data_IF_007646550371
#
_entry.id   IF_007646550371
#
_cell.length_a   1.000
_cell.length_b   1.000
_cell.length_c   1.000
_cell.angle_alpha   90.00
_cell.angle_beta   90.00
_cell.angle_gamma   90.00
#
_symmetry.space_group_name_H-M   'P 1'
#
loop_
_entity.id
_entity.type
_entity.pdbx_description
1 polymer ?
#
# COMPACT_ATOMS: atom_id res chain seq x y z
N UNK A 1 20.54 18.69 17.30
CA UNK A 1 19.70 18.27 16.15
C UNK A 1 19.00 16.89 16.75
N UNK A 2 18.13 16.92 16.73
CA UNK A 2 17.76 15.55 16.30
C UNK A 2 17.38 15.00 15.27
N UNK A 3 18.20 14.33 15.23
CA UNK A 3 17.84 13.51 14.07
C UNK A 3 16.94 12.56 13.57
N UNK A 4 15.85 12.36 13.74
CA UNK A 4 14.72 11.78 13.91
C UNK A 4 14.68 10.95 12.56
N UNK A 5 15.49 9.79 12.68
CA UNK A 5 15.32 8.65 11.14
C UNK A 5 13.87 8.55 10.65
N UNK A 6 13.10 8.61 11.45
CA UNK A 6 11.68 8.67 10.92
C UNK A 6 10.68 9.81 10.97
N UNK A 7 11.64 10.86 10.72
CA UNK A 7 10.87 12.15 10.27
C UNK A 7 10.66 12.32 9.00
N UNK A 8 9.40 12.69 8.55
CA UNK A 8 9.09 13.05 7.04
C UNK A 8 8.64 14.63 7.12
N UNK A 9 9.34 15.51 7.79
CA UNK A 9 8.95 16.65 7.76
C UNK A 9 9.44 17.20 6.10
N UNK A 10 8.58 17.43 5.03
CA UNK A 10 8.67 17.81 4.08
C UNK A 10 8.91 17.00 2.78
N UNK A 11 8.56 16.19 3.15
CA UNK A 11 8.42 14.71 2.18
C UNK A 11 6.69 14.86 1.87
N UNK A 12 6.60 14.99 0.67
CA UNK A 12 5.73 14.49 -0.18
C UNK A 12 5.02 13.19 -0.51
N UNK A 13 3.98 12.73 -0.11
CA UNK A 13 3.50 11.04 -0.37
C UNK A 13 2.09 10.87 -0.89
N UNK A 14 2.14 10.11 -1.83
CA UNK A 14 0.75 9.63 -2.13
C UNK A 14 0.69 8.30 -2.08
N UNK A 15 -1.02 8.06 -1.55
CA UNK A 15 -1.09 7.01 -0.96
C UNK A 15 -2.90 6.84 -2.30
N UNK A 16 -2.72 5.54 -2.79
CA UNK A 16 -3.77 4.97 -3.15
C UNK A 16 -4.82 4.18 -2.74
N UNK A 17 -6.46 4.18 -3.02
CA UNK A 17 -7.17 3.57 -1.67
C UNK A 17 -7.16 4.29 -0.35
N UNK A 18 -7.04 5.22 -0.57
CA UNK A 18 -7.01 6.29 1.06
C UNK A 18 -8.08 6.31 1.58
N UNK A 19 -9.08 5.93 0.88
CA UNK A 19 -10.47 6.89 1.70
C UNK A 19 -10.87 6.13 3.08
N UNK A 20 -10.43 5.32 3.09
CA UNK A 20 -10.86 3.87 4.17
C UNK A 20 -9.75 3.07 4.62
N UNK A 21 -9.67 2.27 5.74
CA UNK A 21 -9.23 0.96 5.70
C UNK A 21 -7.39 1.37 6.44
N UNK A 22 -7.01 0.56 5.32
CA UNK A 22 -5.48 0.41 5.83
C UNK A 22 -5.00 1.56 4.89
N UNK A 23 -5.41 2.45 3.71
CA UNK A 23 -4.71 3.42 3.23
C UNK A 23 -4.86 4.46 4.01
N UNK A 24 -6.16 4.75 4.25
CA UNK A 24 -6.48 5.95 5.70
C UNK A 24 -5.67 6.07 6.73
N UNK A 25 -5.57 4.81 7.51
CA UNK A 25 -4.60 4.68 8.19
C UNK A 25 -2.89 4.99 7.61
N UNK A 26 -2.52 4.83 7.09
CA UNK A 26 -1.32 4.82 6.75
C UNK A 26 -0.92 6.47 5.90
N UNK A 27 -2.15 7.11 5.55
CA UNK A 27 -1.89 8.45 4.91
C UNK A 27 -2.44 9.42 6.07
N UNK A 28 -2.79 9.44 7.20
CA UNK A 28 -2.83 9.76 8.38
C UNK A 28 -1.54 9.48 9.49
N UNK A 29 -0.71 8.22 9.15
CA UNK A 29 0.04 8.00 9.70
C UNK A 29 1.27 8.52 9.28
N UNK A 30 1.23 8.44 7.93
CA UNK A 30 2.74 9.55 7.19
C UNK A 30 2.45 11.23 7.41
N UNK A 31 0.91 11.53 7.40
CA UNK A 31 0.98 12.91 8.07
C UNK A 31 1.62 13.42 9.08
N UNK A 32 1.20 12.35 10.69
CA UNK A 32 1.88 12.46 11.81
C UNK A 32 3.04 12.48 11.56
N UNK A 33 3.56 11.60 10.66
CA UNK A 33 4.83 11.65 10.91
C UNK A 33 5.43 13.19 9.76
N UNK A 34 4.88 13.85 9.24
CA UNK A 34 5.19 15.11 8.94
C UNK A 34 5.35 15.25 7.53
N UNK A 35 4.98 14.45 6.92
CA UNK A 35 4.44 14.22 4.94
C UNK A 35 3.13 15.13 4.71
N UNK A 36 3.44 15.79 3.53
CA UNK A 36 2.19 16.25 3.12
C UNK A 36 1.91 15.11 2.46
N UNK A 37 0.15 14.78 2.22
CA UNK A 37 -0.24 13.76 1.92
C UNK A 37 -1.35 14.07 0.73
N UNK A 38 -0.99 13.26 -0.56
CA UNK A 38 -2.34 13.08 -1.07
C UNK A 38 -3.15 12.07 -1.17
N UNK A 39 -4.45 12.18 -0.85
CA UNK A 39 -5.33 11.25 -0.65
C UNK A 39 -5.76 10.69 -2.30
N UNK A 40 -5.59 9.30 -2.98
CA UNK A 40 -6.66 9.18 -3.89
C UNK A 40 -7.16 7.87 -4.06
N UNK A 41 -8.51 7.60 -4.30
CA UNK A 41 -9.52 6.76 -4.41
C UNK A 41 -10.37 6.73 -5.52
N UNK A 42 -11.06 5.80 -6.19
CA UNK A 42 -12.21 5.89 -6.47
C UNK A 42 -13.15 6.94 -5.85
N UNK A 43 -13.56 6.56 -4.51
CA UNK A 43 -14.65 6.94 -3.75
C UNK A 43 -13.76 8.20 -3.32
N UNK A 44 -15.04 8.99 -2.49
CA UNK A 44 -14.75 10.27 -1.92
C UNK A 44 -13.81 10.34 -0.78
N UNK A 45 -12.61 10.91 -0.94
CA UNK A 45 -11.53 11.32 -0.12
C UNK A 45 -11.92 12.65 0.99
N UNK A 46 -12.46 13.64 0.69
CA UNK A 46 -12.78 14.62 1.81
C UNK A 46 -12.68 14.63 3.20
N UNK A 47 -13.17 13.35 3.66
CA UNK A 47 -13.06 13.20 5.17
C UNK A 47 -11.31 13.51 5.64
N UNK A 48 -10.83 11.78 4.73
CA UNK A 48 -9.28 11.96 5.34
C UNK A 48 -8.63 13.23 4.63
N UNK A 49 -8.67 14.04 3.67
CA UNK A 49 -8.44 15.50 3.59
C UNK A 49 -8.50 16.28 4.61
N UNK A 50 -9.39 16.24 5.63
CA UNK A 50 -9.50 16.98 6.57
C UNK A 50 -8.94 16.52 7.61
N UNK A 51 -8.63 15.53 8.21
CA UNK A 51 -8.05 14.79 9.06
C UNK A 51 -7.09 15.33 9.09
N UNK A 52 -6.23 15.00 7.32
CA UNK A 52 -4.83 15.65 7.58
C UNK A 52 -4.66 16.78 7.88
N UNK A 53 -5.45 17.71 7.42
CA UNK A 53 -5.54 19.58 7.16
C UNK A 53 -5.41 19.81 8.83
N UNK A 54 -6.03 18.86 9.62
CA UNK A 54 -6.17 19.07 11.01
C UNK A 54 -4.92 18.86 11.86
N UNK A 55 -3.79 18.21 11.24
CA UNK A 55 -2.56 17.94 11.32
C UNK A 55 -1.46 18.80 10.91
N UNK A 56 -1.91 20.02 10.84
CA UNK A 56 -1.48 21.01 9.86
C UNK A 56 -0.71 21.04 9.12
N UNK A 57 -0.77 19.72 8.22
CA UNK A 57 -0.14 19.42 6.95
C UNK A 57 -0.77 19.95 5.89
N UNK A 58 0.09 19.88 4.51
CA UNK A 58 -1.03 20.30 3.07
C UNK A 58 -1.28 18.95 2.43
N UNK A 59 -2.61 18.80 2.10
CA UNK A 59 -3.52 17.71 2.07
C UNK A 59 -4.75 17.88 0.77
N UNK A 60 -4.25 17.55 -0.24
CA UNK A 60 -5.67 16.92 -1.06
C UNK A 60 -6.12 15.91 -1.84
N UNK A 61 -7.77 15.94 -2.14
CA UNK A 61 -8.02 14.54 -2.23
C UNK A 61 -8.06 14.15 -4.01
N UNK A 62 -7.81 13.24 -4.68
CA UNK A 62 -7.91 13.44 -6.19
C UNK A 62 -8.77 11.57 -6.49
N UNK A 63 -9.87 12.10 -7.48
CA UNK A 63 -10.62 10.83 -7.60
C UNK A 63 -9.37 10.08 -8.80
N UNK A 64 -9.28 9.14 -8.25
CA UNK A 64 -8.11 8.06 -9.56
C UNK A 64 -8.72 6.73 -9.27
N UNK A 65 -8.59 5.92 -10.52
CA UNK A 65 -8.69 4.40 -10.71
C UNK A 65 -7.44 4.68 -11.16
N UNK A 66 -6.65 3.50 -10.55
CA UNK A 66 -5.38 3.17 -10.57
C UNK A 66 -5.24 2.33 -12.06
N UNK A 67 -6.18 1.95 -12.22
CA UNK A 67 -6.01 0.70 -13.35
C UNK A 67 -6.93 2.06 -14.67
N UNK A 68 -6.58 2.91 -14.60
CA UNK A 68 -6.85 3.89 -15.14
C UNK A 68 -5.71 4.74 -15.80
N UNK A 69 -4.85 4.69 -16.72
CA UNK A 69 -3.31 4.74 -16.94
C UNK A 69 -3.64 6.76 -17.11
N UNK A 70 -4.16 7.10 -17.51
CA UNK A 70 -4.62 8.42 -18.03
C UNK A 70 -4.95 9.17 -16.36
N UNK A 71 -5.82 7.98 -15.67
CA UNK A 71 -6.02 9.12 -14.28
C UNK A 71 -4.87 9.02 -13.31
N UNK A 72 -3.91 8.02 -13.79
CA UNK A 72 -2.75 7.93 -13.13
C UNK A 72 -1.43 9.19 -13.52
N UNK A 73 -1.30 9.17 -14.94
CA UNK A 73 -0.97 10.27 -14.99
C UNK A 73 -1.28 11.80 -14.98
N UNK A 74 -2.84 11.95 -14.87
CA UNK A 74 -3.28 13.12 -14.40
C UNK A 74 -2.51 13.43 -12.75
N UNK A 75 -2.97 12.42 -11.68
CA UNK A 75 -2.56 12.19 -10.92
C UNK A 75 -1.18 12.57 -10.53
N UNK A 76 -0.27 12.16 -10.84
CA UNK A 76 1.16 12.37 -11.02
C UNK A 76 1.44 13.93 -11.73
N UNK A 77 1.05 14.43 -12.68
CA UNK A 77 1.32 15.69 -13.27
C UNK A 77 0.47 16.93 -11.59
N UNK A 78 -0.47 16.34 -11.73
CA UNK A 78 -1.47 17.49 -10.42
C UNK A 78 -0.34 17.69 -9.12
N UNK A 79 0.33 16.37 -8.95
CA UNK A 79 0.95 16.41 -7.28
C UNK A 79 2.17 17.22 -8.08
N UNK A 80 2.78 16.94 -9.10
CA UNK A 80 3.97 17.95 -9.74
C UNK A 80 3.68 19.47 -9.40
N UNK A 81 2.60 19.23 -9.92
CA UNK A 81 2.34 21.37 -10.14
C UNK A 81 2.13 21.39 -8.93
N UNK A 82 1.68 21.03 -8.29
CA UNK A 82 1.44 21.60 -6.59
C UNK A 82 2.63 21.95 -5.55
N UNK A 83 3.11 21.09 -5.61
CA UNK A 83 4.25 20.58 -4.56
C UNK A 83 5.87 20.42 -5.71
N UNK A 84 5.71 19.98 -6.34
CA UNK A 84 7.26 20.30 -7.44
C UNK A 84 8.14 18.87 -7.56
N UNK A 85 7.54 18.15 -6.49
CA UNK A 85 8.15 16.53 -6.36
C UNK A 85 7.15 15.11 -5.66
N UNK A 86 7.93 14.34 -5.85
CA UNK A 86 6.92 13.18 -5.00
C UNK A 86 7.92 12.46 -4.25
N UNK A 87 8.18 12.33 -3.17
CA UNK A 87 9.20 11.65 -2.09
C UNK A 87 8.56 10.50 -1.82
N UNK A 88 7.46 9.90 -1.70
CA UNK A 88 6.77 8.75 -1.11
C UNK A 88 5.60 8.30 -2.22
N UNK A 89 5.29 7.15 -2.46
CA UNK A 89 4.56 6.18 -2.89
C UNK A 89 4.10 5.28 -2.30
N UNK A 90 2.61 4.83 -1.45
CA UNK A 90 2.16 3.94 -1.48
C UNK A 90 0.69 3.40 -1.98
N UNK A 91 1.60 2.07 -2.67
CA UNK A 91 0.46 1.61 -3.83
C UNK A 91 -0.45 1.05 -2.90
N UNK A 92 -1.56 1.17 -2.17
CA UNK A 92 -2.03 0.37 -1.46
C UNK A 92 -3.49 0.10 -2.06
N UNK A 93 -4.15 0.71 -2.87
CA UNK A 93 -5.44 0.26 -3.81
C UNK A 93 -5.31 -0.91 -4.40
N UNK A 94 -6.73 -1.81 -4.45
CA UNK A 94 -6.91 -2.94 -4.35
C UNK A 94 -8.23 -3.73 -4.11
N UNK A 95 -8.75 -4.95 -4.29
CA UNK A 95 -9.70 -5.48 -4.45
C UNK A 95 -9.19 -6.78 -4.05
N UNK A 96 -10.66 -7.75 -3.43
CA UNK A 96 -10.51 -9.20 -2.90
C UNK A 96 -12.27 -9.40 -4.09
N UNK A 97 -11.85 -10.43 -4.91
CA UNK A 97 -12.94 -11.44 -5.25
C UNK A 97 -12.49 -12.57 -4.90
N UNK A 98 -13.57 -13.59 -4.18
CA UNK A 98 -13.56 -14.89 -4.03
C UNK A 98 -14.35 -15.84 -4.50
N UNK A 99 -13.71 -17.04 -4.77
CA UNK A 99 -14.86 -18.18 -5.16
C UNK A 99 -13.83 -19.00 -5.66
N UNK A 100 -14.01 -20.29 -5.66
CA UNK A 100 -13.20 -21.96 -5.67
C UNK A 100 -12.89 -21.67 -7.18
N UNK A 101 -11.54 -21.90 -7.41
CA UNK A 101 -11.08 -22.06 -9.24
C UNK A 101 -12.00 -22.54 -9.93
N UNK A 102 -12.55 -23.76 -9.99
CA UNK A 102 -12.79 -24.53 -10.74
C UNK A 102 -14.24 -23.35 -11.07
N UNK A 103 -14.82 -22.62 -10.55
CA UNK A 103 -16.15 -21.91 -10.99
C UNK A 103 -16.11 -20.39 -11.06
N UNK A 104 -14.81 -19.95 -10.56
CA UNK A 104 -14.11 -18.56 -10.99
C UNK A 104 -14.15 -17.82 -11.95
N UNK A 105 -15.71 -17.06 -12.27
CA UNK A 105 -15.56 -16.47 -13.83
C UNK A 105 -14.11 -15.61 -14.14
N UNK A 106 -14.51 -14.91 -15.16
CA UNK A 106 -13.03 -14.25 -16.05
C UNK A 106 -12.90 -12.63 -15.89
N UNK A 107 -14.24 -12.30 -15.22
CA UNK A 107 -14.30 -11.06 -15.24
C UNK A 107 -13.98 -10.71 -14.10
N UNK A 108 -13.33 -11.72 -12.91
CA UNK A 108 -13.42 -11.20 -11.48
C UNK A 108 -11.88 -11.69 -11.27
N UNK A 109 -11.40 -12.52 -12.25
CA UNK A 109 -10.21 -12.66 -12.44
C UNK A 109 -9.46 -10.99 -13.21
N UNK A 110 -10.26 -11.02 -13.90
CA UNK A 110 -9.35 -9.76 -14.91
C UNK A 110 -9.38 -8.58 -13.89
N UNK A 111 -10.51 -8.18 -13.22
CA UNK A 111 -10.81 -6.99 -12.39
C UNK A 111 -9.66 -6.75 -11.26
N UNK A 112 -9.38 -8.37 -10.80
CA UNK A 112 -8.54 -8.58 -9.63
C UNK A 112 -6.84 -7.93 -10.11
N UNK A 113 -6.94 -8.80 -10.93
CA UNK A 113 -5.57 -8.06 -11.80
C UNK A 113 -5.17 -6.80 -12.36
N UNK A 114 -6.37 -6.40 -12.87
CA UNK A 114 -6.41 -5.44 -13.16
C UNK A 114 -5.74 -3.79 -12.42
N UNK A 115 -6.72 -4.29 -11.27
CA UNK A 115 -6.50 -3.15 -9.72
C UNK A 115 -5.37 -3.69 -9.32
N UNK A 116 -5.25 -4.57 -8.83
CA UNK A 116 -3.76 -5.07 -7.80
C UNK A 116 -2.84 -4.90 -8.01
N UNK A 117 -2.72 -5.40 -9.00
CA UNK A 117 -1.12 -5.81 -10.03
C UNK A 117 -0.56 -4.50 -11.11
N UNK A 118 -2.11 -4.64 -12.21
CA UNK A 118 -1.60 -3.89 -13.47
C UNK A 118 -1.29 -2.15 -12.95
N UNK A 119 -2.88 -1.75 -12.00
CA UNK A 119 -2.72 -0.61 -10.99
C UNK A 119 -1.84 0.03 -10.49
N UNK A 120 -0.98 -0.94 -9.49
CA UNK A 120 0.06 -0.62 -8.86
C UNK A 120 1.39 -0.43 -9.62
N UNK A 121 1.31 -1.42 -11.42
CA UNK A 121 2.23 -1.18 -11.85
C UNK A 121 2.40 0.25 -12.30
N UNK A 122 1.09 0.82 -12.90
CA UNK A 122 0.87 2.19 -13.31
C UNK A 122 1.52 3.09 -12.61
N UNK A 123 1.14 3.18 -11.36
CA UNK A 123 1.50 4.02 -10.29
C UNK A 123 2.91 4.33 -10.02
N UNK A 124 3.38 2.94 -9.90
CA UNK A 124 4.71 2.73 -9.40
C UNK A 124 5.79 3.72 -11.01
N UNK A 125 5.01 3.45 -12.15
CA UNK A 125 6.02 3.56 -13.24
C UNK A 125 5.88 4.61 -13.28
N UNK A 126 4.71 5.78 -13.40
CA UNK A 126 4.34 7.14 -13.64
C UNK A 126 5.18 8.12 -12.40
N UNK A 127 5.13 7.44 -11.42
CA UNK A 127 5.59 7.90 -10.25
C UNK A 127 7.32 7.92 -10.07
N UNK A 128 7.68 6.78 -10.47
CA UNK A 128 9.15 6.39 -10.96
C UNK A 128 9.65 7.00 -12.08
N UNK A 129 8.86 7.44 -12.81
CA UNK A 129 9.61 8.45 -13.97
C UNK A 129 10.24 9.74 -13.33
N UNK A 130 9.45 10.58 -12.08
CA UNK A 130 9.54 11.00 -11.55
C UNK A 130 10.90 11.70 -10.59
N UNK A 131 10.40 10.35 -9.53
CA UNK A 131 11.62 10.23 -8.82
C UNK A 131 12.76 9.67 -9.13
N UNK A 132 13.05 9.16 -10.67
CA UNK A 132 14.56 9.08 -11.61
C UNK A 132 14.90 10.26 -11.80
N UNK A 133 14.56 11.54 -12.09
CA UNK A 133 14.50 12.49 -11.90
C UNK A 133 15.33 13.44 -10.80
N UNK A 134 14.48 12.97 -9.79
CA UNK A 134 14.79 13.36 -8.82
C UNK A 134 16.12 12.77 -8.12
N UNK A 135 16.29 11.30 -8.35
CA UNK A 135 17.90 10.50 -7.81
C UNK A 135 17.08 10.41 -6.50
N UNK A 136 15.66 10.46 -5.89
CA UNK A 136 15.54 9.91 -5.08
C UNK A 136 14.12 9.50 -4.79
N UNK A 137 13.04 8.49 -3.94
CA UNK A 137 12.01 8.20 -3.97
C UNK A 137 12.08 6.59 -3.10
N UNK A 138 10.47 6.58 -2.08
CA UNK A 138 10.56 5.71 -1.50
C UNK A 138 9.24 5.07 -2.47
N UNK A 139 8.85 3.26 -2.79
CA UNK A 139 8.01 3.11 -3.23
C UNK A 139 7.57 2.28 -2.32
N UNK A 140 6.32 1.87 -1.56
CA UNK A 140 5.91 0.91 -0.64
C UNK A 140 4.72 0.24 -1.08
N UNK A 141 4.89 -0.92 -1.95
CA UNK A 141 3.88 -1.76 -2.69
C UNK A 141 3.04 -2.37 -1.60
N UNK A 142 1.60 -2.28 -1.02
CA UNK A 142 0.80 -3.18 -0.36
C UNK A 142 0.52 -4.61 -0.90
N UNK A 143 1.32 -5.57 -0.75
CA UNK A 143 1.03 -6.89 -1.01
C UNK A 143 0.20 -7.29 0.03
N UNK A 144 0.36 -8.93 0.33
CA UNK A 144 -0.47 -9.53 1.45
C UNK A 144 0.43 -10.83 2.11
N UNK A 145 0.44 -11.47 2.86
CA UNK A 145 0.68 -12.66 3.21
C UNK A 145 0.17 -13.97 2.45
N UNK A 146 -1.08 -13.75 1.67
CA UNK A 146 -1.33 -14.34 0.46
C UNK A 146 -0.94 -14.23 -0.98
N UNK A 147 0.07 -13.42 -1.01
CA UNK A 147 1.27 -13.12 -1.79
C UNK A 147 2.74 -13.97 -1.65
N UNK A 148 2.68 -14.71 -0.62
CA UNK A 148 3.87 -15.42 0.04
C UNK A 148 3.09 -16.98 -0.15
N UNK A 149 2.02 -17.10 0.13
CA UNK A 149 1.78 -18.65 0.04
C UNK A 149 0.09 -18.53 -0.60
N UNK A 150 -0.19 -19.77 -0.71
CA UNK A 150 -1.63 -19.97 -1.37
C UNK A 150 -2.43 -19.70 -0.05
N UNK A 151 -3.83 -19.14 -0.71
CA UNK A 151 -4.87 -18.91 0.54
C UNK A 151 -6.17 -19.56 -0.46
N UNK A 152 -6.89 -20.58 0.03
CA UNK A 152 -8.16 -20.68 -1.06
C UNK A 152 -9.02 -20.01 -0.92
N UNK A 153 -9.81 -20.08 -2.46
CA UNK A 153 -10.84 -19.61 -3.08
C UNK A 153 -10.43 -17.85 -3.46
N UNK A 154 -8.89 -17.71 -3.18
CA UNK A 154 -8.69 -16.25 -3.67
C UNK A 154 -7.54 -16.26 -4.82
N UNK A 155 -7.59 -17.16 -5.52
CA UNK A 155 -6.52 -17.09 -6.76
C UNK A 155 -6.07 -15.81 -7.29
N UNK A 156 -7.30 -15.21 -7.84
CA UNK A 156 -6.56 -13.61 -8.78
C UNK A 156 -6.01 -13.06 -7.72
N UNK A 157 -6.44 -13.26 -6.27
CA UNK A 157 -5.65 -12.09 -5.43
C UNK A 157 -4.53 -12.79 -5.02
N UNK A 158 -4.44 -14.15 -4.62
CA UNK A 158 -2.93 -14.39 -4.56
C UNK A 158 -1.81 -14.42 -5.45
N UNK A 159 -2.73 -14.30 -6.90
CA UNK A 159 -2.03 -14.04 -7.90
C UNK A 159 -1.40 -13.09 -8.23
N UNK A 160 -1.97 -11.93 -7.76
CA UNK A 160 -1.81 -10.57 -8.49
C UNK A 160 -1.11 -10.04 -6.90
N UNK A 161 -1.30 -10.42 -5.77
CA UNK A 161 -0.05 -10.00 -4.53
C UNK A 161 1.28 -10.73 -4.82
N UNK A 162 1.12 -12.19 -5.60
CA UNK A 162 2.54 -12.24 -5.23
C UNK A 162 3.10 -11.80 -6.62
N UNK A 163 2.48 -11.28 -7.80
CA UNK A 163 3.10 -10.27 -8.85
C UNK A 163 3.48 -9.35 -8.48
N UNK A 164 2.93 -8.92 -7.71
CA UNK A 164 3.55 -7.45 -6.48
C UNK A 164 4.75 -7.61 -5.70
N UNK A 165 5.21 -8.46 -5.45
CA UNK A 165 6.70 -9.14 -5.25
C UNK A 165 7.37 -9.33 -6.04
N UNK A 166 7.07 -9.87 -6.92
CA UNK A 166 8.19 -9.95 -8.07
C UNK A 166 8.45 -9.00 -8.55
N UNK A 167 7.02 -7.73 -8.59
CA UNK A 167 7.33 -6.69 -9.53
C UNK A 167 8.28 -5.73 -9.12
N UNK A 168 8.42 -5.97 -7.19
CA UNK A 168 8.67 -5.05 -6.41
C UNK A 168 10.19 -5.19 -6.75
N UNK A 169 10.84 -6.29 -6.39
CA UNK A 169 12.09 -6.83 -6.50
C UNK A 169 12.86 -6.42 -7.99
N UNK A 170 12.20 -6.63 -8.82
CA UNK A 170 12.73 -5.94 -10.21
C UNK A 170 13.10 -4.54 -9.82
N UNK A 171 11.87 -3.71 -9.51
CA UNK A 171 12.16 -2.41 -9.91
C UNK A 171 12.99 -2.04 -9.17
N UNK A 172 13.24 -2.57 -7.52
CA UNK A 172 14.05 -2.69 -6.92
C UNK A 172 15.23 -2.68 -7.44
N UNK A 173 15.53 -3.77 -8.23
CA UNK A 173 16.98 -4.04 -8.81
C UNK A 173 17.39 -2.83 -10.08
N UNK A 174 16.19 -2.66 -10.88
CA UNK A 174 16.35 -1.41 -11.87
C UNK A 174 17.07 0.24 -11.12
N UNK A 175 15.80 0.44 -10.03
CA UNK A 175 16.01 1.82 -9.21
C UNK A 175 16.89 2.01 -8.63
N UNK A 176 17.54 1.33 -7.80
CA UNK A 176 18.14 1.70 -6.95
C UNK A 176 19.99 2.52 -7.50
N UNK A 177 20.19 2.42 -8.71
CA UNK A 177 21.10 3.55 -9.49
C UNK A 177 20.56 5.16 -8.99
N UNK A 178 19.45 4.96 -9.21
CA UNK A 178 18.83 6.02 -9.00
C UNK A 178 18.28 6.62 -7.38
N UNK A 179 19.07 5.90 -6.47
CA UNK A 179 18.43 6.14 -5.01
C UNK A 179 17.06 5.96 -4.74
N UNK A 180 16.50 5.00 -5.49
CA UNK A 180 15.06 4.95 -4.90
C UNK A 180 14.70 3.32 -4.59
N UNK A 181 14.32 3.29 -3.09
CA UNK A 181 14.31 2.47 -2.93
C UNK A 181 12.17 1.48 -3.01
N UNK A 182 12.37 0.73 -3.09
CA UNK A 182 11.12 -0.05 -3.55
C UNK A 182 10.94 -1.55 -2.80
N UNK A 183 9.89 -1.31 -2.21
CA UNK A 183 9.56 -2.60 -1.19
C UNK A 183 8.15 -2.93 -0.64
N UNK A 184 8.00 -4.25 -0.39
CA UNK A 184 6.38 -4.87 -0.12
C UNK A 184 5.86 -4.68 1.12
N UNK A 185 5.07 -4.58 1.52
CA UNK A 185 4.50 -4.42 2.65
C UNK A 185 3.28 -5.89 2.92
N UNK A 186 3.08 -7.13 3.94
CA UNK A 186 2.55 -8.49 3.23
C UNK A 186 2.01 -8.35 4.43
N UNK A 187 0.84 -7.95 4.90
CA UNK A 187 -0.20 -7.81 6.15
C UNK A 187 -0.85 -8.84 6.16
N UNK A 188 -0.71 -9.39 7.35
CA UNK A 188 -2.20 -10.51 7.68
C UNK A 188 -3.54 -9.63 7.36
N UNK A 189 -4.37 -10.45 8.54
CA UNK A 189 -5.56 -10.04 8.90
C UNK A 189 -5.55 -8.79 9.41
N UNK A 190 -6.45 -7.88 9.25
CA UNK A 190 -6.13 -6.42 10.03
C UNK A 190 -8.12 -6.33 9.50
N UNK A 191 -8.67 -5.34 10.76
CA UNK A 191 -10.06 -4.98 11.06
C UNK A 191 -10.34 -3.72 10.02
N UNK A 192 -10.62 -4.00 8.28
CA UNK A 192 -10.70 -3.22 7.54
C UNK A 192 -12.12 -3.42 6.85
N UNK A 193 -12.85 -2.31 6.64
CA UNK A 193 -14.25 -3.06 5.04
C UNK A 193 -13.51 -4.56 4.61
N UNK A 194 -12.98 -4.31 3.96
CA UNK A 194 -12.44 -5.58 3.11
C UNK A 194 -12.24 -6.78 4.01
N UNK A 195 -12.42 -6.81 5.33
CA UNK A 195 -11.92 -8.43 6.08
C UNK A 195 -13.49 -7.92 7.18
N UNK A 196 -14.38 -7.21 7.60
CA UNK A 196 -15.44 -6.86 8.61
C UNK A 196 -16.51 -8.16 8.28
N UNK A 197 -16.95 -8.60 7.21
CA UNK A 197 -17.64 -9.18 6.94
C UNK A 197 -17.16 -10.87 7.37
N UNK A 198 -15.56 -11.47 7.24
CA UNK A 198 -15.34 -12.57 7.77
C UNK A 198 -15.08 -11.85 9.14
N UNK A 199 -14.13 -11.32 9.80
CA UNK A 199 -14.58 -10.96 11.32
C UNK A 199 -15.50 -11.37 11.96
N UNK A 200 -16.90 -11.20 11.47
CA UNK A 200 -18.16 -11.65 11.83
C UNK A 200 -18.29 -13.38 12.04
N UNK A 201 -17.83 -14.01 11.38
CA UNK A 201 -17.20 -15.53 11.37
C UNK A 201 -16.60 -16.07 12.36
N UNK A 202 -17.77 -16.77 13.21
CA UNK A 202 -16.64 -16.93 14.46
C UNK A 202 -15.94 -18.30 14.31
N UNK A 203 -15.85 -19.29 12.55
CA UNK A 203 -15.08 -20.07 12.59
C UNK A 203 -13.49 -19.76 12.07
N UNK A 204 -14.24 -18.26 11.36
CA UNK A 204 -12.72 -17.85 10.54
C UNK A 204 -11.74 -16.66 11.91
N UNK A 205 -12.33 -15.85 12.83
CA UNK A 205 -11.88 -15.76 14.05
C UNK A 205 -11.18 -16.56 15.36
N UNK A 206 -12.07 -17.87 14.70
CA UNK A 206 -11.30 -19.39 15.74
C UNK A 206 -9.94 -19.70 15.18
N UNK A 207 -9.99 -19.78 13.25
CA UNK A 207 -8.93 -19.71 12.86
C UNK A 207 -7.61 -19.22 12.89
N UNK A 208 -7.93 -17.74 13.19
CA UNK A 208 -7.13 -16.55 13.26
C UNK A 208 -6.53 -16.84 14.56
N UNK A 209 -7.11 -17.20 15.65
CA UNK A 209 -6.69 -17.26 17.03
C UNK A 209 -5.51 -18.83 17.02
N UNK A 210 -6.20 -19.70 16.26
CA UNK A 210 -5.21 -20.72 16.35
C UNK A 210 -3.78 -20.70 15.47
N UNK A 211 -3.77 -20.06 14.13
CA UNK A 211 -2.80 -19.80 13.62
C UNK A 211 -1.90 -18.65 13.88
N UNK A 212 -2.20 -17.65 14.39
CA UNK A 212 -1.76 -16.60 14.60
C UNK A 212 -1.09 -16.41 15.73
N UNK A 213 0.40 -16.28 16.29
CA UNK A 213 1.24 -16.53 17.49
C UNK A 213 0.37 -15.07 18.01
N UNK A 214 -0.15 -14.14 17.87
CA UNK A 214 -0.43 -13.06 18.63
C UNK A 214 -1.57 -13.69 18.91
N UNK A 215 -2.16 -14.40 18.50
CA UNK A 215 -3.71 -14.63 18.75
C UNK A 215 -5.02 -14.10 18.71
N UNK A 216 -4.80 -12.90 17.72
CA UNK A 216 -4.97 -12.03 17.29
C UNK A 216 -5.31 -11.46 15.78
N UNK A 217 -5.90 -11.03 15.40
CA UNK A 217 -6.14 -9.80 14.20
C UNK A 217 -5.43 -8.31 14.39
N UNK A 218 -5.06 -7.60 13.71
CA UNK A 218 -4.57 -6.14 13.48
C UNK A 218 -5.86 -5.40 13.78
N UNK A 219 -5.68 -3.95 14.49
CA UNK A 219 -6.23 -2.60 13.82
C UNK A 219 -5.42 -2.19 12.72
N UNK A 220 -5.85 -1.29 11.58
CA UNK A 220 -5.12 -0.06 11.03
C UNK A 220 -4.17 0.23 11.09
N UNK A 221 -4.08 1.06 12.41
CA UNK A 221 -3.33 2.04 13.12
C UNK A 221 -1.84 1.16 13.35
N UNK A 222 -1.90 -0.84 13.53
CA UNK A 222 -0.67 -1.40 13.87
C UNK A 222 0.34 -1.61 12.43
N UNK A 223 -0.67 -1.20 11.06
CA UNK A 223 0.83 -0.84 10.18
C UNK A 223 1.18 0.13 9.91
N UNK A 224 0.98 1.32 10.65
CA UNK A 224 1.42 2.96 10.51
C UNK A 224 2.96 2.84 11.33
N UNK A 225 3.48 2.33 11.51
CA UNK A 225 4.94 2.01 11.86
C UNK A 225 5.98 1.50 11.06
N UNK A 226 5.26 0.72 10.05
CA UNK A 226 6.09 -0.07 9.00
C UNK A 226 6.09 0.46 8.14
N UNK A 227 4.94 1.74 7.56
CA UNK A 227 5.03 2.39 6.55
C UNK A 227 5.68 3.23 6.54
N UNK A 228 5.91 4.46 8.26
CA UNK A 228 6.77 5.27 8.30
C UNK A 228 8.15 4.92 8.27
N UNK A 229 8.31 3.27 8.52
CA UNK A 229 10.13 2.94 8.85
C UNK A 229 10.21 3.11 7.14
N UNK A 230 9.51 2.58 6.28
CA UNK A 230 9.56 2.10 4.36
C UNK A 230 9.58 3.36 4.05
N UNK A 231 9.08 4.54 4.52
CA UNK A 231 8.87 6.01 3.90
C UNK A 231 10.20 6.60 4.29
N UNK A 232 10.53 6.24 5.70
CA UNK A 232 11.81 7.30 5.91
C UNK A 232 13.49 7.19 5.93
N UNK A 233 13.86 7.62 6.31
CA UNK A 233 15.32 7.54 6.05
C UNK A 233 16.34 6.19 7.30
N UNK A 234 15.62 5.69 8.07
CA UNK A 234 15.79 4.53 8.80
C UNK A 234 15.89 3.35 7.11
N UNK A 235 15.35 3.55 7.03
CA UNK A 235 15.48 2.17 5.73
C UNK A 235 16.34 2.67 4.32
N UNK A 236 16.89 3.32 4.48
CA UNK A 236 17.72 3.85 3.34
C UNK A 236 18.50 2.60 2.37
N UNK A 237 18.94 1.66 3.39
CA UNK A 237 20.19 0.71 3.08
C UNK A 237 18.24 -0.40 3.00
N UNK A 238 17.41 -0.58 2.68
CA UNK A 238 16.78 -1.55 2.32
C UNK A 238 15.67 -1.44 1.10
N UNK A 239 15.88 -2.54 0.01
CA UNK A 239 15.14 -2.25 -0.89
C UNK A 239 14.92 -3.71 -1.57
N UNK A 240 14.04 -4.21 -2.50
CA UNK A 240 13.41 -5.16 -2.63
C UNK A 240 12.92 -6.06 -1.99
N UNK A 241 12.64 -5.90 -0.29
CA UNK A 241 12.35 -6.44 0.93
C UNK A 241 10.88 -6.81 0.83
N UNK A 242 10.25 -7.96 1.20
CA UNK A 242 9.00 -8.05 1.63
C UNK A 242 8.99 -8.33 2.99
N UNK A 243 8.22 -7.12 3.32
CA UNK A 243 8.00 -6.69 4.80
C UNK A 243 6.69 -7.18 5.61
N UNK A 244 6.97 -8.38 6.19
CA UNK A 244 5.75 -9.13 6.61
C UNK A 244 5.33 -8.55 8.09
N UNK A 245 4.07 -8.20 7.97
CA UNK A 245 3.18 -7.74 9.12
C UNK A 245 1.93 -8.75 9.60
N UNK A 246 2.03 -9.40 10.11
CA UNK A 246 0.71 -10.57 10.27
C UNK A 246 0.76 -11.17 11.50
N UNK A 247 1.35 -10.75 12.74
CA UNK A 247 1.12 -11.34 14.23
C UNK A 247 1.91 -13.09 14.26
N UNK A 248 2.83 -13.38 13.27
CA UNK A 248 3.68 -14.52 13.03
C UNK A 248 3.03 -15.59 12.62
N UNK A 249 1.98 -15.22 11.56
CA UNK A 249 0.94 -16.23 10.45
C UNK A 249 2.05 -16.98 9.57
N UNK A 250 2.86 -16.53 9.33
CA UNK A 250 3.39 -17.20 8.15
C UNK A 250 4.73 -17.18 8.70
N UNK A 251 5.23 -17.25 10.25
CA UNK A 251 6.45 -17.86 10.69
C UNK A 251 6.24 -18.65 11.49
N UNK A 252 5.05 -19.68 11.59
CA UNK A 252 4.08 -20.84 12.47
C UNK A 252 4.01 -21.84 11.55
N UNK A 253 4.27 -21.51 10.14
CA UNK A 253 3.13 -22.77 9.12
C UNK A 253 4.66 -24.24 8.90
#
# INVERSE_FOLDING_TARGET
MKNDLFDLEGKTAIVTGASRGLGKAMAIGLAKAGADVIVTDVLDTSKVVEEIKELSRESFGLKVDVSNKSDVEAMVNDVKEKFGKIDILVNNAGILRTGNAEVLNKEDWDKVIEVNLTGQFLCAQAVGRQMIKQKSGKIINISSIAGLGGYASSVPYSASKAGVLSMTQTMAAEWGKYKINVNAICPGVFATDMTKDYLKDKGFIKNIENNVPLNRYAEPEELVGTVIYLASEASNYVTGHALVVDGGWTAAL
#
